data_IF_693131887730
#
_entry.id   IF_693131887730
#
_cell.length_a   1.000
_cell.length_b   1.000
_cell.length_c   1.000
_cell.angle_alpha   90.00
_cell.angle_beta   90.00
_cell.angle_gamma   90.00
#
_symmetry.space_group_name_H-M   'P 1'
#
loop_
_entity.id
_entity.type
_entity.pdbx_description
1 polymer ?
#
# COMPACT_ATOMS: atom_id res chain seq x y z
N UNK A 1 67.76 -4.65 -63.54
CA UNK A 1 67.86 -4.59 -62.18
C UNK A 1 67.30 -3.20 -61.73
N UNK A 2 66.15 -3.23 -61.30
CA UNK A 2 65.20 -2.41 -60.21
C UNK A 2 65.41 -0.70 -60.64
N UNK A 3 64.20 -0.25 -61.15
CA UNK A 3 63.72 1.12 -60.75
C UNK A 3 62.39 0.82 -60.39
N UNK A 4 61.95 1.59 -59.72
CA UNK A 4 60.23 1.40 -58.82
C UNK A 4 59.64 2.82 -59.43
N UNK A 5 58.38 2.22 -59.50
CA UNK A 5 57.29 3.27 -60.00
C UNK A 5 55.93 3.25 -59.41
N UNK A 6 55.05 4.19 -58.51
CA UNK A 6 54.16 4.90 -57.21
C UNK A 6 53.07 4.46 -58.18
N UNK A 7 52.07 3.42 -57.17
CA UNK A 7 51.01 3.71 -56.95
C UNK A 7 49.86 4.00 -55.82
N UNK A 8 49.41 4.61 -55.38
CA UNK A 8 48.72 5.28 -54.03
C UNK A 8 47.69 4.35 -53.27
N UNK A 9 47.95 4.10 -52.31
CA UNK A 9 46.47 3.48 -51.27
C UNK A 9 45.83 4.28 -50.97
N UNK A 10 44.12 4.30 -51.32
CA UNK A 10 43.61 5.54 -50.29
C UNK A 10 42.72 4.26 -49.76
N UNK A 11 42.94 4.59 -48.61
CA UNK A 11 42.26 3.78 -47.54
C UNK A 11 41.20 4.40 -47.13
N UNK A 12 39.75 3.90 -47.96
CA UNK A 12 38.33 4.31 -47.01
C UNK A 12 37.95 3.88 -45.84
N UNK A 13 37.96 5.03 -45.16
CA UNK A 13 37.33 4.70 -43.58
C UNK A 13 35.97 4.38 -43.47
N UNK A 14 35.32 2.99 -43.43
CA UNK A 14 34.58 2.91 -43.28
C UNK A 14 33.78 2.97 -41.57
N UNK A 15 33.06 4.33 -41.33
CA UNK A 15 33.23 4.30 -39.74
C UNK A 15 31.19 3.42 -39.65
N UNK A 16 31.88 2.48 -38.97
CA UNK A 16 30.27 2.19 -38.31
C UNK A 16 30.10 2.75 -37.47
N UNK A 17 28.30 3.29 -37.24
CA UNK A 17 27.47 3.49 -36.20
C UNK A 17 27.33 2.83 -35.22
N UNK A 18 27.87 2.10 -34.02
CA UNK A 18 27.08 1.82 -33.18
C UNK A 18 26.02 2.72 -33.04
N UNK A 19 24.62 2.13 -33.13
CA UNK A 19 23.38 2.41 -32.61
C UNK A 19 23.67 1.50 -30.96
N UNK A 20 23.69 2.93 -30.39
CA UNK A 20 23.39 2.14 -28.72
C UNK A 20 22.33 1.90 -28.52
N UNK A 21 21.15 0.67 -28.69
CA UNK A 21 19.91 0.70 -28.12
C UNK A 21 20.13 0.50 -26.31
N UNK A 22 19.24 2.34 -26.00
CA UNK A 22 19.44 1.87 -24.83
C UNK A 22 18.57 1.06 -23.93
N UNK A 23 19.37 0.20 -22.98
CA UNK A 23 18.80 -0.60 -22.14
C UNK A 23 18.10 0.05 -21.20
N UNK A 24 16.60 0.22 -21.50
CA UNK A 24 15.92 0.89 -20.38
C UNK A 24 15.68 0.21 -19.19
N UNK A 25 16.72 0.42 -18.22
CA UNK A 25 16.96 -0.63 -17.18
C UNK A 25 15.25 -0.50 -16.39
N UNK A 26 14.88 -1.83 -16.73
CA UNK A 26 13.47 -1.77 -15.71
C UNK A 26 14.21 -1.50 -14.22
N UNK A 27 13.29 -0.56 -13.51
CA UNK A 27 13.86 0.15 -11.83
C UNK A 27 12.97 -1.38 -11.33
N UNK A 28 13.65 -1.98 -10.63
CA UNK A 28 13.48 -3.16 -9.82
C UNK A 28 12.79 -2.29 -8.55
N UNK A 29 11.37 -3.29 -8.29
CA UNK A 29 9.94 -2.15 -7.60
C UNK A 29 11.14 -2.42 -6.05
N UNK A 30 11.96 -3.50 -5.81
CA UNK A 30 12.24 -3.56 -4.46
C UNK A 30 13.75 -3.15 -4.31
N UNK A 31 13.92 -1.71 -3.01
CA UNK A 31 15.15 -1.21 -3.13
C UNK A 31 16.30 -2.47 -2.22
N UNK A 32 15.59 -3.45 -1.57
CA UNK A 32 15.76 -4.70 -1.02
C UNK A 32 14.67 -5.40 -0.91
N UNK A 33 15.71 -6.64 -0.12
CA UNK A 33 14.75 -7.99 -0.14
C UNK A 33 14.94 -8.96 1.09
N UNK A 34 13.86 -9.69 1.45
CA UNK A 34 13.72 -10.54 2.80
C UNK A 34 13.10 -8.92 3.68
N UNK A 35 12.84 -8.95 5.15
CA UNK A 35 12.62 -8.09 6.23
C UNK A 35 10.73 -8.73 5.80
N UNK A 36 9.98 -7.19 5.49
CA UNK A 36 8.98 -7.66 5.45
C UNK A 36 7.77 -7.43 5.06
N UNK A 37 6.79 -7.78 4.42
CA UNK A 37 6.13 -7.06 3.52
C UNK A 37 4.75 -6.95 3.91
N UNK A 38 4.44 -5.38 4.02
CA UNK A 38 2.61 -5.70 4.53
C UNK A 38 1.78 -5.18 3.33
N UNK A 39 0.76 -5.61 3.54
CA UNK A 39 -0.47 -5.51 2.21
C UNK A 39 -1.67 -4.94 3.52
N UNK A 40 -2.19 -3.39 2.81
CA UNK A 40 -2.80 -3.08 3.40
C UNK A 40 -3.92 -2.57 2.38
N UNK A 41 -5.38 -2.36 2.59
CA UNK A 41 -6.55 -2.21 1.46
C UNK A 41 -6.49 -0.50 1.41
N UNK A 42 -6.71 0.18 2.49
CA UNK A 42 -6.56 1.30 2.26
C UNK A 42 -5.49 2.28 2.97
N UNK A 43 -4.71 3.81 2.58
CA UNK A 43 -3.65 3.92 3.00
C UNK A 43 -3.46 3.88 4.62
N UNK A 44 -4.51 3.75 4.93
CA UNK A 44 -4.50 4.46 6.51
C UNK A 44 -4.35 3.00 7.61
N UNK A 45 -4.07 1.72 6.70
CA UNK A 45 -4.57 0.55 7.44
C UNK A 45 -3.91 0.44 8.56
N UNK A 46 -2.76 0.14 7.46
CA UNK A 46 -0.96 0.02 8.13
C UNK A 46 -0.85 0.98 9.79
N UNK A 47 -1.86 2.08 10.05
CA UNK A 47 -1.39 2.90 11.14
C UNK A 47 -2.63 2.16 12.08
N UNK A 48 -3.83 2.13 11.75
CA UNK A 48 -4.55 1.78 12.14
C UNK A 48 -4.64 0.45 12.97
N UNK A 49 -4.07 -0.62 12.46
CA UNK A 49 -4.53 -2.46 12.31
C UNK A 49 -3.23 -3.20 12.23
N UNK A 50 -2.18 -2.54 11.93
CA UNK A 50 -0.86 -3.26 11.83
C UNK A 50 0.19 -2.59 12.80
N UNK A 51 -0.23 -1.54 13.17
CA UNK A 51 0.60 -0.67 14.78
C UNK A 51 0.55 -1.24 15.61
N UNK A 52 1.29 -1.75 16.96
CA UNK A 52 2.51 -1.06 16.72
C UNK A 52 3.80 -1.79 16.14
N UNK A 53 3.13 -3.12 15.35
CA UNK A 53 4.39 -4.04 14.67
C UNK A 53 5.20 -3.11 13.87
N UNK A 54 4.44 -2.09 12.73
CA UNK A 54 4.78 -1.76 11.66
C UNK A 54 6.19 -0.35 11.98
N UNK A 55 5.44 0.12 13.56
CA UNK A 55 6.01 1.14 13.96
C UNK A 55 7.48 0.73 14.82
N UNK A 56 7.37 -0.36 15.03
CA UNK A 56 8.68 -1.15 15.52
C UNK A 56 9.73 -1.26 14.77
N UNK A 57 9.60 -2.06 13.44
CA UNK A 57 10.20 -2.60 12.34
C UNK A 57 10.55 -1.40 11.19
N UNK A 58 10.19 -0.54 11.32
CA UNK A 58 10.53 0.96 11.05
C UNK A 58 11.79 1.56 11.59
N UNK A 59 11.43 1.91 12.81
CA UNK A 59 12.30 2.12 13.84
C UNK A 59 13.64 1.49 13.50
N UNK A 60 13.78 0.13 13.87
CA UNK A 60 14.82 -0.39 13.22
C UNK A 60 15.20 -0.58 12.24
N UNK A 61 15.16 -0.16 10.86
CA UNK A 61 15.13 0.35 9.92
C UNK A 61 15.21 -1.49 9.25
N UNK A 62 14.24 -1.91 9.53
CA UNK A 62 14.54 -3.10 8.45
C UNK A 62 13.68 -3.04 7.04
N UNK A 63 14.29 -3.87 6.27
CA UNK A 63 13.78 -4.19 4.51
C UNK A 63 12.45 -3.74 4.82
N UNK A 64 11.32 -2.97 4.51
CA UNK A 64 9.93 -2.62 4.33
C UNK A 64 9.36 -2.41 3.24
N UNK A 65 8.60 -3.35 2.94
CA UNK A 65 7.71 -2.78 1.84
C UNK A 65 6.06 -2.98 1.93
N UNK A 66 5.68 -1.79 1.76
CA UNK A 66 4.19 -1.56 2.13
C UNK A 66 3.30 -1.34 0.76
N UNK A 67 2.17 -2.57 0.34
CA UNK A 67 1.69 -2.73 -1.06
C UNK A 67 0.06 -2.60 -0.40
N UNK A 68 -0.38 -0.78 -1.17
CA UNK A 68 -1.57 -0.36 -0.98
C UNK A 68 -2.39 -0.75 -1.96
N UNK A 69 -3.42 -1.50 -2.28
CA UNK A 69 -4.74 -1.50 -3.04
C UNK A 69 -5.79 -0.55 -3.27
N UNK A 70 -6.30 0.01 -2.41
CA UNK A 70 -7.05 0.98 -3.12
C UNK A 70 -6.34 2.67 -2.48
N UNK A 71 -6.84 3.43 -3.38
CA UNK A 71 -6.53 5.05 -3.82
C UNK A 71 -7.40 5.44 -1.84
N UNK A 72 -7.91 4.91 -1.02
CA UNK A 72 -8.81 4.95 0.22
C UNK A 72 -9.23 6.60 -0.27
N UNK A 73 -9.96 6.65 -1.28
CA UNK A 73 -10.34 7.97 -1.93
C UNK A 73 -12.15 8.49 -1.27
N UNK A 74 -12.42 7.13 -0.95
CA UNK A 74 -14.08 7.11 0.01
C UNK A 74 -15.18 8.03 -1.12
N UNK A 75 -14.80 8.23 -2.52
CA UNK A 75 -15.69 8.56 -3.31
C UNK A 75 -15.22 10.09 -3.58
N UNK A 76 -14.50 10.37 -3.25
CA UNK A 76 -13.99 12.03 -3.27
C UNK A 76 -13.26 12.04 -4.68
N UNK A 77 -13.20 13.17 -5.46
CA UNK A 77 -12.49 13.52 -6.91
C UNK A 77 -11.59 13.85 -7.01
N UNK A 78 -10.51 14.18 -7.98
CA UNK A 78 -9.26 15.44 -7.85
C UNK A 78 -8.17 14.85 -7.24
N UNK A 79 -7.11 15.45 -6.21
CA UNK A 79 -5.99 15.59 -5.47
C UNK A 79 -6.40 14.69 -4.05
N UNK A 80 -7.48 14.10 -4.04
CA UNK A 80 -7.36 13.68 -2.27
C UNK A 80 -6.91 12.46 -2.08
N UNK A 81 -6.76 11.62 -3.07
CA UNK A 81 -5.53 10.04 -2.64
C UNK A 81 -4.70 10.62 -2.71
N UNK A 82 -3.68 11.68 -3.54
CA UNK A 82 -3.04 12.16 -3.51
C UNK A 82 -2.18 12.54 -2.07
N UNK A 83 -3.29 13.48 -1.63
CA UNK A 83 -2.94 13.68 0.09
C UNK A 83 -2.84 12.28 0.96
N UNK A 84 -3.60 11.10 0.86
CA UNK A 84 -3.46 10.42 1.80
C UNK A 84 -2.04 9.71 1.59
N UNK A 85 -1.97 8.90 0.50
CA UNK A 85 -0.40 9.06 -0.03
C UNK A 85 0.76 9.89 0.89
N UNK A 86 0.20 10.84 0.44
CA UNK A 86 1.41 11.99 0.84
C UNK A 86 1.31 11.74 2.66
N UNK A 87 0.17 11.64 3.33
CA UNK A 87 -0.19 11.66 4.86
C UNK A 87 0.72 10.23 4.88
N UNK A 88 0.59 9.41 4.79
CA UNK A 88 1.39 7.87 4.62
C UNK A 88 2.84 7.98 4.52
N UNK A 89 3.07 8.45 3.65
CA UNK A 89 4.60 8.84 3.50
C UNK A 89 5.24 9.64 5.00
N UNK A 90 4.55 10.68 4.88
CA UNK A 90 5.19 11.29 6.48
C UNK A 90 5.13 10.51 7.15
N UNK A 91 3.86 10.08 7.88
CA UNK A 91 3.76 9.23 9.00
C UNK A 91 4.90 8.02 8.89
N UNK A 92 5.51 7.47 7.64
CA UNK A 92 6.15 6.49 7.97
C UNK A 92 7.51 6.64 8.19
N UNK A 93 8.63 8.54 7.17
CA UNK A 93 9.04 8.89 7.59
C UNK A 93 9.34 9.47 9.29
N UNK A 94 8.10 9.78 9.97
CA UNK A 94 8.01 10.07 11.27
C UNK A 94 8.65 8.61 11.89
N UNK A 95 7.95 7.70 11.63
CA UNK A 95 8.24 6.28 12.44
C UNK A 95 9.64 6.11 12.35
N UNK A 96 10.21 6.27 10.96
CA UNK A 96 11.58 6.00 10.90
C UNK A 96 12.47 7.24 11.88
N UNK A 97 12.15 8.47 12.26
CA UNK A 97 13.10 8.81 12.80
C UNK A 97 13.43 9.94 11.85
N UNK A 98 13.01 10.23 10.92
CA UNK A 98 13.38 11.31 10.29
C UNK A 98 12.24 12.82 9.93
N UNK A 99 12.87 13.69 10.55
CA UNK A 99 11.73 14.89 10.37
C UNK A 99 11.55 15.38 9.08
N UNK A 100 10.39 15.90 9.11
CA UNK A 100 9.44 16.16 7.85
C UNK A 100 10.55 17.23 7.08
N UNK A 101 11.57 18.12 7.63
CA UNK A 101 12.37 19.18 6.47
C UNK A 101 13.16 18.22 5.86
N UNK A 102 13.84 16.88 6.25
CA UNK A 102 14.59 16.11 5.79
C UNK A 102 13.99 14.95 4.51
N UNK A 103 12.72 15.47 4.60
CA UNK A 103 11.80 14.20 4.24
C UNK A 103 11.99 14.72 2.36
N UNK A 104 13.04 14.34 1.83
CA UNK A 104 12.95 14.77 0.28
C UNK A 104 12.83 13.47 0.04
N UNK A 105 11.75 13.78 -1.24
CA UNK A 105 11.41 11.65 -1.61
C UNK A 105 11.44 11.69 -2.98
N UNK A 106 11.36 9.90 -3.03
CA UNK A 106 11.87 9.02 -4.46
C UNK A 106 10.73 8.30 -4.56
N UNK A 107 10.01 9.52 -5.52
CA UNK A 107 8.81 9.00 -5.97
C UNK A 107 9.25 8.36 -7.90
N UNK A 108 8.37 7.07 -7.93
CA UNK A 108 8.41 6.33 -9.35
C UNK A 108 7.39 5.62 -9.67
N UNK A 109 7.75 5.29 -11.12
CA UNK A 109 6.93 4.42 -11.78
C UNK A 109 7.84 3.37 -11.91
N UNK A 110 7.04 1.74 -11.00
CA UNK A 110 7.60 0.70 -11.19
C UNK A 110 6.88 -0.43 -12.41
N UNK A 111 7.37 -0.44 -13.79
CA UNK A 111 6.88 -1.73 -13.85
C UNK A 111 6.71 -3.15 -13.71
N UNK A 112 5.70 -3.62 -13.52
CA UNK A 112 5.28 -4.81 -13.38
C UNK A 112 5.00 -5.94 -14.17
N UNK A 113 5.54 -6.53 -14.85
CA UNK A 113 4.48 -7.34 -16.34
C UNK A 113 3.92 -6.11 -16.86
N UNK A 114 2.91 -5.97 -17.41
CA UNK A 114 1.97 -4.90 -18.15
C UNK A 114 1.79 -3.44 -17.28
N UNK A 115 1.75 -3.73 -16.24
CA UNK A 115 1.59 -2.85 -15.44
C UNK A 115 2.62 -1.72 -14.76
N UNK A 116 1.79 -0.11 -15.23
CA UNK A 116 3.07 0.76 -14.39
C UNK A 116 1.97 1.05 -12.76
N UNK A 117 2.87 0.62 -11.52
CA UNK A 117 2.52 1.30 -10.21
C UNK A 117 3.35 2.15 -9.83
N UNK A 118 2.66 3.12 -8.95
CA UNK A 118 3.29 4.13 -8.62
C UNK A 118 3.64 3.40 -7.26
N UNK A 119 5.22 3.91 -7.45
CA UNK A 119 6.20 3.79 -5.98
C UNK A 119 6.77 5.42 -5.16
N UNK A 120 6.93 4.90 -3.46
CA UNK A 120 7.60 5.92 -3.30
C UNK A 120 8.73 4.94 -1.90
N UNK A 121 9.89 5.52 -1.72
CA UNK A 121 10.97 5.21 -1.14
C UNK A 121 11.18 6.31 0.02
N UNK A 122 11.48 6.32 0.91
CA UNK A 122 12.60 7.30 2.39
C UNK A 122 13.36 7.67 1.35
N UNK A 123 13.58 8.85 1.45
CA UNK A 123 15.30 9.43 0.89
C UNK A 123 16.75 8.50 1.56
N UNK A 124 17.28 8.58 0.98
CA UNK A 124 18.47 7.88 1.95
C UNK A 124 18.33 6.30 2.74
N UNK A 125 16.55 6.15 3.18
CA UNK A 125 16.44 4.55 3.54
C UNK A 125 15.52 3.91 2.74
N UNK A 126 16.41 3.79 1.23
CA UNK A 126 15.42 3.39 0.42
C UNK A 126 14.53 1.94 0.70
N UNK A 127 15.53 1.31 1.55
CA UNK A 127 14.78 0.03 2.27
C UNK A 127 13.53 0.22 3.10
N UNK A 128 13.16 1.41 2.60
CA UNK A 128 11.22 1.43 3.46
C UNK A 128 10.86 1.92 2.08
N UNK A 129 9.41 1.41 1.49
CA UNK A 129 8.96 1.37 0.68
C UNK A 129 7.51 1.30 0.34
N UNK A 130 7.02 2.07 0.17
CA UNK A 130 5.65 1.89 -0.39
C UNK A 130 5.27 1.65 -2.24
N UNK A 131 4.26 0.61 -2.53
CA UNK A 131 3.97 0.31 -3.77
C UNK A 131 2.15 0.52 -3.46
N UNK A 132 1.65 1.78 -4.69
CA UNK A 132 0.02 1.96 -4.68
C UNK A 132 -0.20 1.17 -6.17
N UNK A 133 -1.27 0.83 -6.04
CA UNK A 133 -1.89 -0.05 -6.80
C UNK A 133 -3.39 1.17 -7.15
N UNK A 134 -3.36 1.92 -6.59
CA UNK A 134 -4.72 3.08 -6.49
C UNK A 134 -6.13 2.46 -7.21
N UNK A 135 -6.60 1.46 -6.91
CA UNK A 135 -7.59 0.51 -7.28
C UNK A 135 -8.81 1.67 -6.37
N UNK A 136 -9.95 1.78 -7.42
CA UNK A 136 -10.76 2.30 -6.67
C UNK A 136 -11.78 2.06 -5.28
N UNK A 137 -11.58 2.70 -4.13
CA UNK A 137 -11.76 2.40 -2.83
C UNK A 137 -13.53 1.94 -2.99
N UNK A 138 -14.15 1.45 -1.55
CA UNK A 138 -15.18 0.79 -1.98
C UNK A 138 -15.95 1.29 -0.16
N UNK A 139 -17.39 1.20 -0.24
CA UNK A 139 -17.97 1.31 0.96
C UNK A 139 -17.74 0.18 1.87
N UNK A 140 -17.90 0.08 3.14
CA UNK A 140 -17.37 -1.06 4.43
C UNK A 140 -18.41 -2.15 3.87
N UNK A 141 -19.80 -1.81 3.15
CA UNK A 141 -19.91 -3.26 2.36
C UNK A 141 -19.66 -3.89 1.11
N UNK A 142 -18.13 -3.08 0.27
CA UNK A 142 -18.19 -3.31 -1.09
C UNK A 142 -18.48 -2.87 -2.24
N UNK A 143 -18.96 -1.55 -1.88
CA UNK A 143 -20.03 -1.48 -3.21
C UNK A 143 -18.91 0.13 -3.21
N UNK A 144 -18.62 -0.15 -4.52
CA UNK A 144 -17.51 0.86 -5.30
C UNK A 144 -18.71 2.02 -5.43
N UNK A 145 -18.29 3.50 -5.38
CA UNK A 145 -18.75 4.83 -5.04
C UNK A 145 -18.70 4.99 -6.78
N UNK A 146 -19.81 5.91 -7.30
CA UNK A 146 -20.01 6.37 -8.14
C UNK A 146 -19.04 7.06 -8.91
N UNK A 147 -17.93 7.94 -8.33
CA UNK A 147 -17.28 8.78 -8.70
C UNK A 147 -16.03 7.46 -9.23
N UNK A 148 -15.87 6.37 -9.32
CA UNK A 148 -15.16 5.13 -10.11
C UNK A 148 -16.11 4.54 -10.89
N UNK A 149 -17.44 4.79 -11.12
CA UNK A 149 -18.30 3.77 -12.08
C UNK A 149 -18.53 2.65 -10.65
N UNK A 150 -18.68 2.96 -9.58
CA UNK A 150 -18.99 1.85 -8.74
C UNK A 150 -18.32 0.70 -9.24
N UNK A 151 -17.06 0.75 -9.71
CA UNK A 151 -16.01 -0.38 -9.55
C UNK A 151 -15.43 -0.87 -8.10
N UNK A 152 -15.42 -2.05 -7.78
CA UNK A 152 -14.40 -2.30 -6.63
C UNK A 152 -13.42 -3.86 -6.37
N UNK A 153 -12.47 -3.60 -5.61
CA UNK A 153 -12.27 -4.97 -5.59
C UNK A 153 -13.07 -5.70 -4.84
N UNK A 154 -13.89 -5.85 -4.41
CA UNK A 154 -14.79 -6.68 -3.58
C UNK A 154 -15.55 -7.41 -4.73
N UNK A 155 -16.36 -6.30 -5.68
CA UNK A 155 -16.86 -6.85 -6.99
C UNK A 155 -16.24 -7.70 -7.71
N UNK A 156 -14.77 -6.75 -8.20
CA UNK A 156 -13.85 -7.83 -9.26
C UNK A 156 -13.44 -9.63 -8.76
N UNK A 157 -13.32 -9.72 -6.83
CA UNK A 157 -12.98 -10.93 -6.66
C UNK A 157 -14.08 -11.92 -6.32
N UNK A 158 -15.47 -11.23 -6.52
CA UNK A 158 -16.72 -11.80 -6.66
C UNK A 158 -16.96 -11.93 -8.15
N UNK A 159 -15.95 -11.86 -9.13
CA UNK A 159 -16.81 -12.31 -10.76
C UNK A 159 -17.59 -10.96 -11.28
N UNK A 160 -18.22 -10.18 -10.47
CA UNK A 160 -19.66 -9.11 -10.59
C UNK A 160 -18.96 -8.03 -11.58
N UNK A 161 -17.80 -8.08 -11.65
CA UNK A 161 -17.00 -7.17 -12.94
C UNK A 161 -15.60 -7.75 -13.18
N UNK A 162 -15.18 -7.62 -14.40
CA UNK A 162 -14.51 -8.07 -15.61
C UNK A 162 -12.93 -7.52 -15.47
N UNK A 163 -12.86 -6.36 -14.58
CA UNK A 163 -11.67 -5.39 -14.70
C UNK A 163 -12.19 -3.99 -13.89
N UNK A 164 -10.73 -3.87 -13.52
CA UNK A 164 -11.39 -2.47 -12.37
C UNK A 164 -9.56 -1.89 -12.98
N UNK A 165 -10.40 -0.24 -12.67
CA UNK A 165 -8.89 0.93 -13.27
C UNK A 165 -8.98 1.65 -12.23
N UNK A 166 -7.59 1.97 -12.27
CA UNK A 166 -6.97 2.37 -11.23
C UNK A 166 -7.53 4.36 -11.17
N UNK A 167 -7.64 4.53 -9.78
CA UNK A 167 -8.32 6.18 -9.36
C UNK A 167 -7.82 7.12 -10.59
N UNK A 168 -6.47 7.15 -10.94
CA UNK A 168 -5.56 8.01 -12.02
C UNK A 168 -5.62 7.56 -13.16
N UNK A 169 -6.28 6.64 -13.94
CA UNK A 169 -6.83 5.58 -15.29
C UNK A 169 -5.68 4.97 -15.66
N UNK A 170 -4.27 5.17 -15.01
CA UNK A 170 -3.05 4.62 -15.57
C UNK A 170 -2.93 3.02 -15.62
N UNK A 171 -3.69 2.48 -14.78
CA UNK A 171 -3.89 0.47 -14.86
C UNK A 171 -5.24 0.12 -15.21
N UNK A 172 -5.18 -0.77 -15.59
CA UNK A 172 -6.84 -1.68 -15.60
C UNK A 172 -6.48 -3.04 -15.12
N UNK A 173 -7.06 -3.32 -14.21
CA UNK A 173 -7.04 -5.00 -13.51
C UNK A 173 -7.98 -5.98 -14.08
N UNK A 174 -7.55 -7.19 -14.13
CA UNK A 174 -8.35 -8.00 -14.22
C UNK A 174 -8.47 -8.86 -12.72
N UNK A 175 -9.04 -9.67 -12.24
CA UNK A 175 -8.92 -10.58 -11.10
C UNK A 175 -7.71 -11.24 -11.24
N UNK A 176 -7.53 -11.63 -12.74
CA UNK A 176 -5.89 -12.17 -12.76
C UNK A 176 -4.72 -12.15 -12.72
N UNK A 177 -4.69 -10.88 -13.05
CA UNK A 177 -3.52 -9.37 -13.16
C UNK A 177 -3.40 -9.46 -11.57
N UNK A 178 -4.43 -9.02 -11.06
CA UNK A 178 -4.03 -8.78 -9.32
C UNK A 178 -3.02 -9.75 -8.99
N UNK A 179 -3.63 -11.06 -9.05
CA UNK A 179 -2.54 -12.70 -8.20
C UNK A 179 -1.75 -12.31 -9.05
N UNK A 180 -1.61 -11.96 -10.41
CA UNK A 180 0.02 -12.38 -11.04
C UNK A 180 0.73 -11.11 -10.40
N UNK A 181 0.24 -10.04 -10.04
CA UNK A 181 1.25 -8.89 -9.31
C UNK A 181 1.29 -9.09 -8.18
N UNK A 182 0.41 -9.65 -7.08
CA UNK A 182 0.80 -10.25 -5.70
C UNK A 182 1.90 -11.10 -5.88
N UNK A 183 2.01 -12.35 -6.42
CA UNK A 183 2.46 -13.43 -6.93
C UNK A 183 4.06 -13.15 -7.13
N UNK A 184 4.50 -11.85 -8.09
CA UNK A 184 5.58 -11.35 -8.50
C UNK A 184 5.57 -10.74 -6.96
N UNK A 185 5.11 -9.63 -6.45
CA UNK A 185 6.03 -9.21 -5.32
C UNK A 185 6.49 -10.13 -4.29
N UNK A 186 5.24 -10.83 -3.86
CA UNK A 186 5.90 -12.08 -2.90
C UNK A 186 7.26 -12.49 -3.48
N UNK A 187 7.26 -13.21 -4.96
CA UNK A 187 8.53 -13.75 -5.08
C UNK A 187 9.69 -12.90 -5.03
N UNK A 188 9.68 -11.39 -5.95
CA UNK A 188 11.04 -10.66 -5.82
C UNK A 188 11.43 -9.83 -4.62
N UNK A 189 9.88 -9.57 -3.45
CA UNK A 189 11.09 -9.37 -2.07
C UNK A 189 11.49 -10.07 -1.57
N UNK A 190 10.98 -11.73 -1.77
CA UNK A 190 11.13 -12.82 -0.79
C UNK A 190 11.65 -12.21 0.82
N UNK A 191 10.19 -12.48 1.09
CA UNK A 191 10.36 -11.87 3.00
C UNK A 191 10.19 -12.71 3.70
N UNK A 192 10.77 -12.52 4.90
CA UNK A 192 10.81 -13.26 5.98
C UNK A 192 9.25 -13.22 6.58
N UNK A 193 8.83 -11.87 6.67
CA UNK A 193 7.34 -11.88 7.33
C UNK A 193 6.29 -11.48 6.38
N UNK A 194 5.55 -11.71 6.45
CA UNK A 194 3.92 -11.40 5.44
C UNK A 194 3.16 -10.85 6.48
N UNK A 195 2.38 -9.29 6.42
CA UNK A 195 1.74 -9.02 7.10
C UNK A 195 0.60 -8.35 6.44
N UNK A 196 -0.69 -9.00 6.71
CA UNK A 196 -2.17 -8.85 6.09
C UNK A 196 -3.33 -8.71 6.44
N UNK A 197 -4.19 -7.91 6.52
CA UNK A 197 -5.63 -7.91 7.51
C UNK A 197 -6.21 -9.05 7.19
N UNK A 198 -8.00 -9.10 7.50
CA UNK A 198 -8.20 -10.41 8.23
C UNK A 198 -9.03 -11.11 7.02
N UNK A 199 -8.20 -12.17 6.10
CA UNK A 199 -8.29 -12.60 5.56
C UNK A 199 -9.35 -13.99 5.70
N UNK A 200 -9.98 -14.12 7.27
CA UNK A 200 -10.85 -14.84 7.84
C UNK A 200 -12.44 -14.86 7.47
N UNK A 201 -12.51 -13.56 7.63
CA UNK A 201 -13.62 -12.90 7.80
C UNK A 201 -14.50 -13.30 6.59
N UNK A 202 -16.00 -12.92 6.51
CA UNK A 202 -16.77 -13.89 5.38
C UNK A 202 -16.95 -12.37 4.33
N UNK A 203 -16.63 -12.77 3.32
CA UNK A 203 -17.36 -12.01 2.02
C UNK A 203 -18.23 -11.81 2.32
N UNK A 204 -19.49 -11.41 2.51
CA UNK A 204 -20.86 -11.20 2.65
C UNK A 204 -21.76 -10.01 2.27
N UNK A 205 -22.89 -9.93 1.54
CA UNK A 205 -23.94 -8.73 0.88
C UNK A 205 -24.27 -8.24 2.26
N UNK A 206 -24.03 -7.99 3.12
CA UNK A 206 -24.58 -7.15 4.06
C UNK A 206 -24.34 -5.77 4.44
N UNK A 207 -25.28 -4.94 4.55
CA UNK A 207 -24.65 -3.35 4.45
C UNK A 207 -24.15 -2.89 5.75
N UNK A 208 -23.98 -4.10 6.92
CA UNK A 208 -23.05 -3.58 8.03
C UNK A 208 -21.85 -5.07 8.31
N UNK A 209 -20.68 -5.84 7.52
CA UNK A 209 -20.41 -6.58 7.76
C UNK A 209 -19.77 -6.11 8.65
N UNK A 210 -18.84 -7.09 9.60
CA UNK A 210 -17.87 -7.27 10.76
C UNK A 210 -16.75 -6.49 10.34
N UNK A 211 -16.22 -6.64 9.38
CA UNK A 211 -15.14 -5.83 8.64
C UNK A 211 -15.46 -5.49 7.53
N UNK A 212 -14.37 -4.36 6.99
CA UNK A 212 -14.25 -3.89 5.80
C UNK A 212 -14.00 -4.62 4.71
N UNK A 213 -14.94 -4.79 3.81
CA UNK A 213 -14.92 -5.67 2.57
C UNK A 213 -13.38 -5.62 1.59
N UNK A 214 -13.27 -4.26 1.46
CA UNK A 214 -11.52 -4.03 1.11
C UNK A 214 -10.64 -4.55 2.15
N UNK A 215 -10.82 -4.54 3.57
CA UNK A 215 -9.49 -5.56 4.16
C UNK A 215 -9.94 -6.96 4.01
N UNK A 216 -10.78 -7.29 3.98
CA UNK A 216 -11.27 -8.86 3.95
C UNK A 216 -10.64 -9.59 2.44
N UNK A 217 -11.20 -8.28 0.92
CA UNK A 217 -10.92 -8.95 -0.11
C UNK A 217 -9.23 -8.92 -0.37
N UNK A 218 -8.44 -7.45 0.01
CA UNK A 218 -6.89 -7.57 -0.17
C UNK A 218 -6.86 -8.70 0.54
N UNK A 219 -7.17 -9.18 1.90
CA UNK A 219 -6.48 -10.35 2.33
C UNK A 219 -6.36 -11.80 1.83
N UNK A 220 -7.96 -11.58 1.58
CA UNK A 220 -7.95 -13.04 1.04
C UNK A 220 -7.57 -13.30 -0.41
N UNK A 221 -7.02 -12.13 -1.33
CA UNK A 221 -6.52 -12.79 -2.52
C UNK A 221 -5.04 -12.43 -2.51
N UNK A 222 -4.29 -11.88 -0.99
CA UNK A 222 -2.33 -12.31 -0.90
C UNK A 222 -2.74 -13.60 -0.21
N UNK A 223 -3.72 -14.20 1.06
CA UNK A 223 -3.45 -15.29 1.56
C UNK A 223 -3.70 -16.45 0.21
N UNK A 224 -4.72 -16.28 -0.25
CA UNK A 224 -4.81 -17.15 -1.89
C UNK A 224 -3.68 -17.40 -2.87
N UNK A 225 -2.91 -16.54 -2.81
CA UNK A 225 -1.43 -16.58 -3.67
C UNK A 225 -0.53 -17.24 -2.75
N UNK A 226 -0.27 -17.22 -1.68
CA UNK A 226 0.88 -17.74 -1.19
C UNK A 226 0.76 -19.35 -0.17
N UNK A 227 -0.54 -19.17 -0.36
CA UNK A 227 -0.95 -20.86 -0.21
C UNK A 227 -0.94 -21.50 -1.57
N UNK A 228 -1.35 -20.89 -2.78
CA UNK A 228 -1.54 -21.49 -3.95
C UNK A 228 -0.03 -21.77 -4.25
N UNK A 229 1.44 -20.88 -4.10
CA UNK A 229 2.51 -20.59 -4.45
C UNK A 229 3.55 -21.33 -3.47
N UNK A 230 3.23 -21.75 -2.20
CA UNK A 230 3.36 -22.36 -1.22
C UNK A 230 4.65 -21.27 -0.76
N UNK A 231 4.73 -20.02 -0.64
CA UNK A 231 5.71 -19.22 -0.35
C UNK A 231 5.69 -19.24 1.34
N UNK A 232 7.21 -19.59 1.45
CA UNK A 232 7.66 -19.95 2.58
C UNK A 232 8.19 -18.07 3.32
N UNK A 233 7.38 -17.78 4.02
CA UNK A 233 7.16 -16.95 4.93
C UNK A 233 6.62 -17.37 6.18
N UNK A 234 6.77 -16.28 7.32
CA UNK A 234 5.96 -16.01 8.52
C UNK A 234 5.10 -15.11 7.61
N UNK A 235 3.86 -15.60 8.06
CA UNK A 235 2.45 -14.81 7.60
C UNK A 235 1.81 -14.13 8.93
N UNK A 236 1.39 -13.14 9.53
CA UNK A 236 0.70 -12.06 10.70
C UNK A 236 -0.29 -11.86 9.74
N UNK A 237 -1.85 -12.02 10.89
CA UNK A 237 -2.86 -11.68 9.96
C UNK A 237 -3.62 -10.76 11.03
N UNK A 238 -3.42 -9.49 10.62
CA UNK A 238 -4.02 -8.36 11.71
C UNK A 238 -5.71 -8.55 11.50
N UNK A 239 -6.35 -8.50 12.52
CA UNK A 239 -7.56 -7.94 12.76
C UNK A 239 -7.95 -6.61 12.29
N UNK A 240 -9.04 -6.50 11.09
CA UNK A 240 -9.65 -4.98 10.41
C UNK A 240 -10.54 -4.24 11.45
N UNK A 241 -11.40 -3.46 10.77
CA UNK A 241 -12.74 -2.69 11.46
C UNK A 241 -13.07 -3.61 12.66
N UNK A 242 -13.35 -4.87 12.39
CA UNK A 242 -14.00 -5.72 14.07
C UNK A 242 -13.62 -5.41 15.32
N UNK A 243 -12.15 -5.23 15.54
CA UNK A 243 -11.63 -4.96 16.54
C UNK A 243 -12.11 -4.02 17.84
N UNK A 244 -12.70 -3.07 16.86
CA UNK A 244 -13.95 -2.15 17.27
C UNK A 244 -14.23 -2.85 18.88
N UNK A 245 -14.81 -3.98 18.30
CA UNK A 245 -15.65 -4.98 19.97
C UNK A 245 -14.92 -5.56 21.02
N UNK A 246 -13.50 -5.17 20.63
CA UNK A 246 -12.87 -5.72 21.44
C UNK A 246 -12.34 -5.02 22.64
N UNK A 247 -12.24 -6.16 23.58
CA UNK A 247 -11.56 -4.95 24.66
C UNK A 247 -9.82 -4.20 24.09
N UNK A 248 -9.31 -2.89 24.82
CA UNK A 248 -8.36 -2.46 24.67
C UNK A 248 -6.93 -3.22 24.70
N UNK A 249 -5.67 -3.48 24.47
CA UNK A 249 -4.74 -3.99 24.66
C UNK A 249 -3.53 -3.61 24.23
N UNK A 250 -3.52 -2.37 24.22
CA UNK A 250 -2.17 -1.29 24.11
C UNK A 250 -2.46 -0.06 25.33
N UNK A 251 -2.09 -0.27 26.25
CA UNK A 251 -2.34 0.66 27.60
C UNK A 251 -2.20 2.51 26.89
N UNK A 252 -3.18 3.08 27.17
CA UNK A 252 -3.37 4.36 26.72
C UNK A 252 -2.22 4.97 27.47
N UNK A 253 -1.81 5.18 28.37
CA UNK A 253 -0.54 5.43 29.28
C UNK A 253 1.00 5.13 28.59
N UNK A 254 1.20 4.79 27.80
CA UNK A 254 2.47 3.80 27.35
C UNK A 254 2.73 4.62 26.36
N UNK A 255 4.27 4.80 26.25
CA UNK A 255 4.88 5.31 25.31
C UNK A 255 4.46 4.88 23.43
N UNK A 256 3.96 3.18 23.88
CA UNK A 256 3.40 2.97 22.45
C UNK A 256 2.02 3.13 21.71
N UNK A 257 1.61 3.54 23.10
CA UNK A 257 0.20 4.09 22.43
C UNK A 257 0.13 5.79 21.95
N UNK A 258 1.21 6.28 23.13
CA UNK A 258 1.82 7.65 22.16
C UNK A 258 1.99 7.83 20.86
N UNK A 259 3.03 6.83 20.84
CA UNK A 259 3.65 6.50 19.17
C UNK A 259 2.99 6.03 18.44
N UNK A 260 2.26 5.37 18.45
CA UNK A 260 0.81 4.92 17.36
C UNK A 260 0.04 5.91 17.01
N UNK A 261 -0.47 6.57 18.02
CA UNK A 261 -1.07 8.04 18.04
C UNK A 261 -0.66 8.94 17.72
N UNK A 262 0.69 9.23 17.21
CA UNK A 262 1.21 10.00 16.52
C UNK A 262 1.58 9.89 15.33
N UNK A 263 1.79 8.62 14.69
CA UNK A 263 1.85 8.25 13.70
C UNK A 263 0.94 8.21 13.08
N UNK A 264 -0.39 7.97 13.33
CA UNK A 264 -2.26 8.25 12.81
C UNK A 264 -2.21 9.63 12.90
N UNK A 265 -1.56 10.47 13.38
CA UNK A 265 -2.02 11.76 13.51
C UNK A 265 -1.15 12.92 12.71
N UNK A 266 -0.15 12.21 12.29
CA UNK A 266 1.00 12.65 11.09
C UNK A 266 0.08 12.62 9.39
N UNK A 267 -0.50 11.18 9.74
CA UNK A 267 -1.61 10.84 8.32
C UNK A 267 -3.07 11.54 8.57
N UNK A 268 -3.82 12.00 9.44
CA UNK A 268 -4.83 12.45 9.98
C UNK A 268 -4.45 13.91 8.98
N UNK A 269 -3.60 14.68 9.67
CA UNK A 269 -2.93 15.88 9.21
C UNK A 269 -2.82 16.41 7.26
N UNK A 270 -3.09 15.11 6.51
CA UNK A 270 -3.73 14.90 5.02
C UNK A 270 -5.05 14.43 4.76
N UNK A 271 -5.54 13.84 5.50
CA UNK A 271 -7.24 13.15 5.83
C UNK A 271 -8.07 14.18 5.99
N UNK A 272 -8.77 15.18 5.42
CA UNK A 272 -9.64 16.11 6.37
C UNK A 272 -11.25 15.35 6.92
N UNK A 273 -11.41 13.81 6.22
CA UNK A 273 -12.22 13.13 7.02
C UNK A 273 -11.93 12.64 8.33
N UNK A 274 -10.50 12.69 8.48
CA UNK A 274 -10.52 11.84 9.67
C UNK A 274 -10.55 12.49 11.00
N UNK A 275 -10.06 12.64 12.46
CA UNK A 275 -10.54 13.09 13.01
C UNK A 275 -8.66 13.37 13.74
N UNK A 276 -8.18 15.04 13.70
CA UNK A 276 -7.02 15.67 14.08
C UNK A 276 -6.33 15.51 15.31
N UNK A 277 -6.78 15.10 15.96
CA UNK A 277 -6.86 14.79 18.12
C UNK A 277 -7.40 14.09 18.34
N UNK A 278 -6.68 12.93 19.78
CA UNK A 278 -7.27 12.41 20.28
C UNK A 278 -9.02 12.44 20.75
N UNK A 279 -9.55 14.02 21.30
CA UNK A 279 -10.31 14.37 21.90
C UNK A 279 -11.36 14.86 20.71
N UNK A 280 -11.13 15.01 19.38
CA UNK A 280 -11.98 14.73 18.33
C UNK A 280 -12.22 13.23 18.07
N UNK A 281 -11.60 12.15 17.87
CA UNK A 281 -11.70 11.09 17.94
C UNK A 281 -12.53 10.46 18.70
N UNK A 282 -12.44 10.71 20.07
CA UNK A 282 -13.33 10.45 20.92
C UNK A 282 -14.94 11.12 20.95
N UNK A 283 -14.72 12.42 20.94
CA UNK A 283 -16.30 13.25 20.68
C UNK A 283 -16.95 12.50 18.87
N UNK A 284 -16.05 12.35 18.09
CA UNK A 284 -16.58 11.73 16.80
C UNK A 284 -17.18 10.33 17.50
N UNK A 285 -16.54 9.26 18.08
CA UNK A 285 -17.35 8.02 18.61
C UNK A 285 -18.81 8.14 19.46
N UNK A 286 -18.67 9.25 20.55
CA UNK A 286 -19.44 9.50 21.82
C UNK A 286 -20.82 10.14 20.72
N UNK A 287 -20.99 11.42 19.64
CA UNK A 287 -21.91 11.86 19.10
C UNK A 287 -22.13 12.17 17.84
N UNK A 288 -21.51 11.12 17.02
CA UNK A 288 -21.64 10.95 15.78
C UNK A 288 -22.89 9.47 15.96
N UNK A 289 -23.66 9.75 15.66
CA UNK A 289 -24.89 8.59 15.33
C UNK A 289 -24.54 7.21 14.09
N UNK A 290 -24.91 6.22 14.67
CA UNK A 290 -24.94 5.08 13.78
C UNK A 290 -24.89 5.17 12.15
N UNK A 291 -24.73 5.44 11.44
CA UNK A 291 -25.15 5.67 10.26
C UNK A 291 -24.82 7.12 9.40
N UNK A 292 -24.45 8.03 10.48
CA UNK A 292 -24.13 9.52 9.81
C UNK A 292 -22.20 9.22 8.98
N UNK A 293 -21.43 8.27 9.60
CA UNK A 293 -20.46 8.05 9.26
C UNK A 293 -20.51 6.69 9.02
N UNK A 294 -20.14 6.60 7.26
CA UNK A 294 -20.71 5.38 6.16
C UNK A 294 -19.59 4.21 6.65
N UNK A 295 -18.45 4.67 7.48
CA UNK A 295 -16.91 4.13 7.22
C UNK A 295 -16.53 3.93 8.96
N UNK A 296 -16.32 2.83 9.53
CA UNK A 296 -15.85 1.98 10.46
C UNK A 296 -14.41 2.85 10.93
N UNK A 297 -13.64 3.17 9.62
CA UNK A 297 -11.80 3.79 9.64
C UNK A 297 -12.34 4.69 10.09
N UNK A 298 -13.19 5.42 9.70
CA UNK A 298 -13.50 7.20 10.61
C UNK A 298 -14.09 7.39 11.98
N UNK A 299 -15.35 6.76 12.27
CA UNK A 299 -15.84 7.05 13.39
C UNK A 299 -14.90 6.18 14.62
N UNK A 300 -14.44 5.03 14.76
CA UNK A 300 -13.54 4.23 15.82
C UNK A 300 -12.14 4.19 15.84
N UNK A 301 -11.50 5.43 15.20
CA UNK A 301 -10.10 5.59 15.48
C UNK A 301 -9.87 5.69 17.01
N UNK A 302 -10.63 6.31 17.78
CA UNK A 302 -10.04 6.46 19.07
C UNK A 302 -9.90 4.83 19.75
N UNK A 303 -11.13 4.02 19.32
CA UNK A 303 -10.68 2.42 19.59
C UNK A 303 -9.40 2.16 19.42
N UNK A 304 -9.42 2.38 17.86
CA UNK A 304 -8.11 1.67 16.85
C UNK A 304 -6.58 1.60 17.67
N UNK A 305 -6.57 2.94 18.06
CA UNK A 305 -5.32 3.72 18.65
C UNK A 305 -5.05 2.76 20.13
N UNK A 306 -6.42 2.18 20.65
CA UNK A 306 -5.95 1.38 21.57
C UNK A 306 -5.80 -0.16 21.48
N UNK A 307 -5.28 -0.69 20.10
CA UNK A 307 -5.65 -1.73 19.82
C UNK A 307 -4.63 -2.69 18.75
N UNK A 308 -4.56 -3.78 18.55
CA UNK A 308 -3.78 -4.46 17.93
C UNK A 308 -4.13 -6.40 17.84
N UNK A 309 -4.84 -6.55 17.06
CA UNK A 309 -5.35 -7.92 17.29
C UNK A 309 -4.58 -8.65 15.96
N UNK A 310 -4.61 -10.25 16.29
CA UNK A 310 -4.23 -10.95 15.33
C UNK A 310 -5.56 -11.60 15.31
N UNK A 311 -5.28 -12.56 13.82
CA UNK A 311 -6.52 -13.71 13.43
C UNK A 311 -5.61 -14.99 13.54
N UNK A 312 -5.97 -15.56 14.51
CA UNK A 312 -5.15 -17.01 14.88
C UNK A 312 -5.59 -18.53 14.12
#
# INVERSE_FOLDING_TARGET
MLADLIWSFFAGFCTAAALSTGVVSEKWPFSCTGGTIYFSAHPVDGLLYQNPDLLRELHVLKCITTVVFTSGGRGHRGSYSQSLERGLQEAYALMAGISASNSAREEAIVRVGTHDLHSWSLRGMPNIQIIYLRLPDSSSSGQGYDASGEESMSKLYRKEIGSITSTDGASTYTLRDLKELIAFMLRASRPNDIRILNHKATIANTPHPSDHLDHVTSAKLVHGIIVAEQIIADVHVYGGSNIRKFEANIDSTHETFAQKATSFFEYAAYDEQMCHSLDECVDRLDNEQPGMVADDDLRYVAQYLAREYYVT
#
